data_IF_475732277558
#
_entry.id   IF_475732277558
#
_cell.length_a   1.000
_cell.length_b   1.000
_cell.length_c   1.000
_cell.angle_alpha   90.00
_cell.angle_beta   90.00
_cell.angle_gamma   90.00
#
_symmetry.space_group_name_H-M   'P 1'
#
loop_
_entity.id
_entity.type
_entity.pdbx_description
1 polymer ?
#
# COMPACT_ATOMS: atom_id res chain seq x y z
N UNK A 1 -4.80 19.94 -35.73
CA UNK A 1 -4.04 19.42 -34.65
C UNK A 1 -4.07 19.92 -33.16
N UNK A 2 -4.86 19.34 -32.82
CA UNK A 2 -4.63 19.42 -31.58
C UNK A 2 -4.31 18.53 -30.62
N UNK A 3 -3.25 18.84 -29.83
CA UNK A 3 -2.37 18.10 -28.52
C UNK A 3 -3.64 17.50 -27.78
N UNK A 4 -4.63 16.62 -27.69
CA UNK A 4 -5.48 16.52 -26.46
C UNK A 4 -4.04 16.05 -24.98
N UNK A 5 -4.10 16.81 -24.28
CA UNK A 5 -3.41 16.46 -22.77
C UNK A 5 -3.35 15.36 -22.28
N UNK A 6 -2.12 14.50 -22.46
CA UNK A 6 -2.31 13.32 -21.79
C UNK A 6 -2.22 13.83 -19.92
N UNK A 7 -3.41 13.00 -19.39
CA UNK A 7 -3.26 13.53 -18.01
C UNK A 7 -2.10 12.73 -17.46
N UNK A 8 -1.69 13.80 -16.60
CA UNK A 8 0.01 13.61 -16.39
C UNK A 8 -0.86 12.02 -15.90
N UNK A 9 0.31 11.35 -15.77
CA UNK A 9 0.81 9.98 -15.42
C UNK A 9 1.02 10.23 -13.47
N UNK A 10 1.22 11.67 -13.02
CA UNK A 10 1.40 12.15 -11.28
C UNK A 10 0.26 11.28 -10.85
N UNK A 11 -0.90 11.00 -11.10
CA UNK A 11 -2.30 10.93 -10.35
C UNK A 11 -2.12 9.46 -9.97
N UNK A 12 -1.34 8.66 -10.03
CA UNK A 12 -0.94 7.50 -9.69
C UNK A 12 -0.30 7.39 -8.30
N UNK A 13 0.76 8.50 -8.34
CA UNK A 13 1.11 8.82 -6.94
C UNK A 13 0.25 9.15 -5.80
N UNK A 14 -1.01 8.92 -6.02
CA UNK A 14 -2.10 10.28 -5.07
C UNK A 14 -2.26 8.82 -3.71
N UNK A 15 -2.28 9.76 -2.62
CA UNK A 15 -2.71 8.89 -1.71
C UNK A 15 -4.38 8.66 -1.56
N UNK A 16 -4.93 7.63 -1.52
CA UNK A 16 -6.14 6.92 -1.65
C UNK A 16 -6.96 7.19 -1.00
N UNK A 17 -6.55 7.81 0.38
CA UNK A 17 -7.32 8.89 1.25
C UNK A 17 -8.74 9.51 0.48
N UNK A 18 -8.17 9.85 -0.55
CA UNK A 18 -8.80 10.81 -1.74
C UNK A 18 -9.93 10.64 -2.36
N UNK A 19 -10.07 9.20 -2.43
CA UNK A 19 -10.73 8.49 -3.37
C UNK A 19 -11.71 7.70 -2.41
N UNK A 20 -11.49 6.83 -1.37
CA UNK A 20 -12.16 6.36 -0.40
C UNK A 20 -11.72 6.47 0.90
N UNK A 21 -12.92 6.32 1.94
CA UNK A 21 -12.67 6.71 3.66
C UNK A 21 -11.92 5.36 3.99
N UNK A 22 -11.10 5.73 4.94
CA UNK A 22 -10.15 5.06 5.21
C UNK A 22 -10.76 3.91 5.79
N UNK A 23 -11.99 3.38 6.74
CA UNK A 23 -12.42 2.23 7.13
C UNK A 23 -12.46 1.16 5.75
N UNK A 24 -12.89 1.71 4.75
CA UNK A 24 -12.83 1.18 3.39
C UNK A 24 -11.53 0.71 3.08
N UNK A 25 -10.66 1.71 2.88
CA UNK A 25 -8.96 1.12 2.83
C UNK A 25 -8.69 -0.14 3.80
N UNK A 26 -8.86 0.02 5.01
CA UNK A 26 -8.81 -1.11 6.58
C UNK A 26 -9.34 -2.07 5.99
N UNK A 27 -10.68 -1.91 5.41
CA UNK A 27 -11.02 -3.47 5.03
C UNK A 27 -10.53 -4.16 4.21
N UNK A 28 -10.23 -3.25 2.89
CA UNK A 28 -9.87 -3.78 1.97
C UNK A 28 -8.01 -4.48 2.39
N UNK A 29 -7.50 -3.76 3.00
CA UNK A 29 -6.21 -4.26 3.80
C UNK A 29 -6.34 -5.70 4.06
N UNK A 30 -7.18 -5.64 4.90
CA UNK A 30 -7.59 -6.65 5.72
C UNK A 30 -7.44 -8.53 5.06
N UNK A 31 -8.85 -7.60 4.19
CA UNK A 31 -8.74 -8.81 3.00
C UNK A 31 -7.88 -9.13 1.95
N UNK A 32 -6.92 -8.24 1.52
CA UNK A 32 -5.75 -8.83 0.86
C UNK A 32 -4.61 -9.48 1.51
N UNK A 33 -4.24 -8.80 3.00
CA UNK A 33 -3.11 -9.58 3.91
C UNK A 33 -3.80 -11.00 4.26
N UNK A 34 -5.06 -10.95 4.37
CA UNK A 34 -5.78 -12.94 4.90
C UNK A 34 -5.79 -13.70 4.07
N UNK A 35 -5.96 -13.18 2.32
CA UNK A 35 -5.52 -13.61 1.26
C UNK A 35 -4.27 -14.40 0.99
N UNK A 36 -3.12 -13.22 1.47
CA UNK A 36 -1.83 -13.44 1.45
C UNK A 36 -1.10 -14.69 2.92
N UNK A 37 -1.77 -13.73 3.91
CA UNK A 37 -1.45 -14.67 5.56
C UNK A 37 -0.95 -16.05 5.05
N UNK A 38 -2.01 -16.85 4.28
CA UNK A 38 -1.76 -18.53 4.77
C UNK A 38 -0.80 -18.93 3.33
N UNK A 39 0.26 -17.73 3.15
CA UNK A 39 1.18 -18.11 1.91
C UNK A 39 2.55 -17.56 2.73
N UNK A 40 3.00 -16.88 3.77
CA UNK A 40 4.22 -15.55 4.39
C UNK A 40 5.20 -16.81 4.92
N UNK A 41 5.90 -16.64 4.40
CA UNK A 41 7.34 -17.40 4.97
C UNK A 41 7.40 -16.61 6.83
N UNK A 42 7.46 -17.73 7.43
CA UNK A 42 7.78 -17.97 9.18
C UNK A 42 9.10 -16.69 9.18
N UNK A 43 8.47 -15.46 9.91
CA UNK A 43 9.34 -14.46 10.36
C UNK A 43 10.04 -14.89 11.16
N UNK A 44 11.94 -14.91 11.77
CA UNK A 44 11.90 -14.89 12.66
C UNK A 44 12.13 -14.09 13.95
N UNK A 45 10.78 -14.45 14.46
CA UNK A 45 10.44 -13.56 15.91
C UNK A 45 10.50 -14.24 16.50
N UNK A 46 11.47 -14.10 18.14
CA UNK A 46 11.43 -14.61 19.22
C UNK A 46 10.38 -14.34 20.02
N UNK A 47 9.18 -15.06 19.69
CA UNK A 47 7.75 -14.85 20.78
C UNK A 47 6.86 -15.19 19.75
N UNK A 48 5.68 -15.61 20.46
CA UNK A 48 4.36 -16.36 19.69
C UNK A 48 3.71 -14.75 19.30
N UNK A 49 4.00 -14.10 18.24
CA UNK A 49 3.22 -12.94 17.83
C UNK A 49 2.59 -13.22 16.29
N UNK A 50 1.84 -13.01 16.32
CA UNK A 50 0.98 -12.38 14.59
C UNK A 50 1.71 -11.23 13.59
N UNK A 51 3.15 -10.92 13.86
CA UNK A 51 3.63 -9.72 13.55
C UNK A 51 4.00 -9.81 12.09
N UNK A 52 4.20 -11.17 11.22
CA UNK A 52 4.22 -10.98 9.96
C UNK A 52 2.52 -10.41 9.19
N UNK A 53 1.97 -10.54 9.50
CA UNK A 53 0.49 -10.21 9.42
C UNK A 53 0.31 -8.32 9.48
N UNK A 54 0.31 -8.32 10.68
CA UNK A 54 0.14 -6.77 11.21
C UNK A 54 1.02 -6.00 10.35
N UNK A 55 2.31 -6.13 10.25
CA UNK A 55 3.33 -5.83 9.56
C UNK A 55 3.13 -5.75 7.99
N UNK A 56 2.10 -6.70 7.53
CA UNK A 56 2.34 -6.60 6.11
C UNK A 56 1.18 -5.60 5.82
N UNK A 57 -0.06 -5.86 6.84
CA UNK A 57 -1.07 -4.86 6.87
C UNK A 57 -0.44 -3.45 7.04
N UNK A 58 0.49 -2.70 7.90
CA UNK A 58 0.94 -1.54 8.32
C UNK A 58 1.33 -1.18 7.00
N UNK A 59 2.39 -2.23 6.51
CA UNK A 59 2.82 -1.69 4.95
C UNK A 59 2.31 -1.21 4.05
N UNK A 60 1.08 -2.02 3.89
CA UNK A 60 0.45 -2.24 2.69
C UNK A 60 -0.14 -0.61 2.62
N UNK A 61 -0.79 -0.86 3.88
CA UNK A 61 -1.68 0.34 4.22
C UNK A 61 -0.72 1.96 3.93
N UNK A 62 0.39 2.33 4.40
CA UNK A 62 1.29 3.31 4.47
C UNK A 62 1.58 3.70 3.23
N UNK A 63 1.90 2.15 2.39
CA UNK A 63 2.35 2.82 1.37
C UNK A 63 0.80 3.23 0.25
N UNK A 64 -0.18 2.71 0.38
CA UNK A 64 -1.29 3.06 -0.25
C UNK A 64 -1.64 4.85 0.01
N UNK A 65 -1.46 5.05 1.44
CA UNK A 65 -1.72 6.80 1.90
C UNK A 65 -0.11 7.31 1.21
N UNK A 66 0.81 6.84 0.51
CA UNK A 66 1.80 7.36 -0.27
C UNK A 66 2.79 8.08 1.22
N UNK A 67 2.84 7.26 2.19
CA UNK A 67 3.76 7.19 3.38
C UNK A 67 4.82 5.80 3.48
N UNK A 68 6.23 6.41 3.38
CA UNK A 68 7.21 5.23 2.27
C UNK A 68 8.10 5.45 3.64
N UNK A 69 8.80 6.32 4.19
CA UNK A 69 9.80 6.43 4.88
C UNK A 69 9.33 5.25 6.34
N UNK A 70 10.44 5.12 6.99
CA UNK A 70 9.67 4.01 7.47
C UNK A 70 10.20 4.20 8.86
N UNK A 71 11.03 5.77 9.60
CA UNK A 71 10.69 6.47 11.02
C UNK A 71 9.00 7.53 10.42
N UNK A 72 8.72 7.69 9.59
CA UNK A 72 7.36 8.35 9.09
C UNK A 72 6.69 7.01 8.99
N UNK A 73 6.38 6.43 9.17
CA UNK A 73 5.38 4.87 9.36
C UNK A 73 5.66 4.26 10.58
N UNK A 74 7.03 4.17 11.35
CA UNK A 74 6.90 4.11 12.79
C UNK A 74 5.79 5.23 13.67
N UNK A 75 6.30 6.17 13.21
CA UNK A 75 5.53 7.74 14.34
C UNK A 75 3.89 7.77 13.77
N UNK A 76 3.27 6.87 12.83
CA UNK A 76 2.15 6.97 12.42
C UNK A 76 1.62 6.39 13.08
N UNK A 77 2.24 4.89 13.51
CA UNK A 77 1.83 4.03 14.60
C UNK A 77 1.24 4.43 16.30
N UNK A 78 1.66 5.62 15.96
CA UNK A 78 1.33 6.81 17.46
C UNK A 78 0.11 7.15 17.27
N UNK A 79 0.16 8.33 15.81
CA UNK A 79 -0.96 9.36 15.68
C UNK A 79 -1.74 8.72 14.57
N UNK A 80 -1.75 8.33 14.22
CA UNK A 80 -2.65 7.74 12.82
C UNK A 80 -3.73 6.26 12.98
N UNK A 81 -4.71 6.67 13.97
CA UNK A 81 -6.16 5.50 13.93
C UNK A 81 -5.79 4.43 13.57
N UNK A 82 -5.61 4.02 11.95
CA UNK A 82 -5.80 3.36 11.08
C UNK A 82 -4.21 2.90 10.75
N UNK A 83 -3.28 3.33 10.80
CA UNK A 83 -2.77 2.42 11.37
C UNK A 83 -1.91 2.00 12.61
N UNK A 84 -2.55 2.70 13.68
CA UNK A 84 -2.22 1.97 14.87
C UNK A 84 -3.45 0.91 15.02
N UNK A 85 -4.28 0.76 14.15
CA UNK A 85 -5.29 -0.35 13.96
C UNK A 85 -4.91 -1.72 13.43
N UNK A 86 -4.21 -1.20 12.52
CA UNK A 86 -3.68 -2.99 11.47
C UNK A 86 -1.96 -3.44 12.30
N UNK A 87 -1.26 -1.71 12.97
CA UNK A 87 -0.32 -2.66 13.57
C UNK A 87 -0.71 -3.42 14.88
N UNK A 88 -2.23 -3.98 15.06
CA UNK A 88 -2.90 -4.50 16.18
C UNK A 88 -2.14 -4.28 17.82
N UNK A 89 -1.50 -2.59 17.80
CA UNK A 89 -0.81 -2.91 18.91
C UNK A 89 0.80 -2.56 18.77
N UNK A 90 1.21 -3.25 17.74
CA UNK A 90 2.72 -3.36 17.89
C UNK A 90 2.97 -2.06 17.20
N UNK A 91 4.31 -1.75 17.81
CA UNK A 91 4.83 -0.39 17.26
C UNK A 91 6.38 -0.59 17.14
N UNK A 92 6.92 -1.62 15.74
CA UNK A 92 7.85 -1.49 15.06
C UNK A 92 8.60 0.10 15.03
N UNK A 93 10.02 -0.28 15.35
CA UNK A 93 10.82 0.66 15.22
C UNK A 93 11.07 1.09 13.40
N UNK A 94 11.68 1.68 13.07
CA UNK A 94 12.66 1.81 11.83
C UNK A 94 13.36 0.70 11.08
N UNK A 95 14.16 0.58 11.60
CA UNK A 95 14.87 -0.81 11.94
C UNK A 95 14.27 -2.48 11.49
N UNK A 96 13.14 -2.74 12.40
CA UNK A 96 12.25 -3.68 12.27
C UNK A 96 11.34 -3.75 10.66
N UNK A 97 11.42 -2.28 10.30
CA UNK A 97 10.06 -1.92 9.08
C UNK A 97 11.09 -2.29 7.77
N UNK A 98 12.63 -1.50 7.79
CA UNK A 98 13.46 -1.73 6.87
C UNK A 98 13.87 -3.32 6.94
N UNK A 99 14.08 -4.46 8.33
CA UNK A 99 14.29 -5.77 7.87
C UNK A 99 12.97 -6.39 7.22
N UNK A 100 12.07 -6.47 7.94
CA UNK A 100 10.76 -6.90 7.19
C UNK A 100 10.50 -6.79 5.97
N UNK A 101 10.92 -5.41 5.16
CA UNK A 101 10.30 -4.79 3.71
C UNK A 101 11.21 -5.28 2.96
N UNK A 102 12.89 -5.70 3.29
CA UNK A 102 13.91 -6.38 2.43
C UNK A 102 13.29 -7.55 2.62
N UNK A 103 13.11 -8.53 2.92
CA UNK A 103 12.37 -9.96 3.26
C UNK A 103 11.56 -10.23 2.64
N UNK A 104 9.96 -9.56 2.19
CA UNK A 104 9.34 -9.41 2.11
C UNK A 104 8.71 -8.65 0.95
N UNK A 105 9.60 -8.14 0.04
CA UNK A 105 9.24 -7.70 -0.44
C UNK A 105 7.98 -7.87 -1.80
N UNK A 106 8.39 -9.23 -2.63
CA UNK A 106 7.30 -9.67 -2.69
C UNK A 106 5.97 -9.46 -2.53
N UNK A 107 5.73 -10.33 -0.92
CA UNK A 107 4.62 -10.18 -0.83
C UNK A 107 4.15 -8.75 -0.80
N UNK A 108 4.39 -7.80 -0.10
CA UNK A 108 4.38 -6.31 0.60
C UNK A 108 4.19 -5.88 -1.50
N UNK A 109 4.49 -6.34 -2.44
CA UNK A 109 4.08 -5.49 -3.61
C UNK A 109 2.88 -6.72 -4.19
N UNK A 110 2.61 -7.47 -3.92
CA UNK A 110 1.18 -8.86 -4.09
C UNK A 110 0.33 -7.61 -3.07
N UNK A 111 0.35 -7.65 -1.86
CA UNK A 111 -0.73 -7.46 -1.29
C UNK A 111 -0.93 -5.50 -1.66
N UNK A 112 -0.21 -5.00 -1.67
CA UNK A 112 -0.20 -3.77 -2.80
C UNK A 112 -0.89 -3.70 -3.70
N UNK A 113 -0.80 -4.14 -4.69
CA UNK A 113 -1.18 -4.99 -6.12
C UNK A 113 -2.89 -5.14 -5.97
N UNK A 114 -3.05 -6.13 -5.23
CA UNK A 114 -4.33 -6.73 -4.87
C UNK A 114 -5.25 -5.38 -4.31
N UNK A 115 -4.79 -4.77 -3.26
CA UNK A 115 -5.47 -3.04 -2.76
C UNK A 115 -5.88 -2.57 -3.94
N UNK A 116 -4.54 -1.92 -4.85
CA UNK A 116 -4.76 -1.00 -5.53
C UNK A 116 -6.04 -1.21 -6.56
N UNK A 117 -5.83 -2.19 -6.81
CA UNK A 117 -6.90 -2.94 -8.08
C UNK A 117 -8.24 -2.87 -7.46
N UNK A 118 -8.25 -3.36 -6.80
CA UNK A 118 -9.47 -3.44 -5.52
C UNK A 118 -10.37 -1.81 -5.37
N UNK A 119 -9.64 -1.06 -5.18
CA UNK A 119 -9.79 0.50 -4.92
C UNK A 119 -10.20 1.25 -6.07
N UNK A 120 -9.11 0.99 -7.47
CA UNK A 120 -9.60 1.64 -8.58
C UNK A 120 -10.87 0.70 -9.08
N UNK A 121 -11.05 -0.35 -8.77
CA UNK A 121 -12.92 -0.67 -9.23
C UNK A 121 -13.67 -0.32 -8.24
N UNK A 122 -13.29 -0.32 -6.91
CA UNK A 122 -14.68 0.79 -6.06
C UNK A 122 -14.80 2.41 -6.76
N UNK A 123 -13.20 2.86 -6.73
CA UNK A 123 -13.83 4.52 -7.47
C UNK A 123 -14.24 4.25 -8.59
N UNK A 124 -13.84 3.24 -9.76
CA UNK A 124 -14.50 3.27 -10.89
C UNK A 124 -16.13 3.32 -10.55
N UNK A 125 -16.42 2.27 -9.64
CA UNK A 125 -18.20 2.14 -9.56
C UNK A 125 -18.52 3.43 -9.25
N UNK A 126 -18.17 4.37 -8.26
CA UNK A 126 -18.67 5.11 -7.45
C UNK A 126 -18.39 6.14 -9.01
N UNK A 127 -17.76 6.45 -9.22
CA UNK A 127 -17.84 7.36 -10.26
C UNK A 127 -18.81 6.65 -11.72
N UNK A 128 -18.67 5.59 -12.13
CA UNK A 128 -19.61 5.25 -12.86
C UNK A 128 -20.93 5.55 -12.63
N UNK A 129 -21.56 5.28 -11.35
CA UNK A 129 -22.74 4.94 -10.56
C UNK A 129 -23.31 6.98 -10.53
N UNK A 130 -21.98 8.33 -10.42
CA UNK A 130 -22.32 9.95 -10.40
C UNK A 130 -22.55 9.99 -11.92
N UNK A 131 -22.04 9.40 -12.80
CA UNK A 131 -22.83 9.91 -14.20
C UNK A 131 -21.42 10.14 -15.11
N UNK A 132 -21.03 9.44 -15.99
CA UNK A 132 -20.66 9.43 -17.71
C UNK A 132 -19.17 9.62 -18.03
N UNK A 133 -18.53 8.34 -17.75
CA UNK A 133 -17.47 8.01 -18.82
C UNK A 133 -15.99 7.26 -18.13
N UNK A 134 -16.25 6.25 -19.14
CA UNK A 134 -15.24 5.79 -18.12
C UNK A 134 -13.73 6.46 -19.17
N UNK A 135 -13.06 7.03 -18.93
CA UNK A 135 -11.77 7.04 -19.59
C UNK A 135 -10.83 6.01 -19.64
N UNK A 136 -10.37 5.88 -20.72
CA UNK A 136 -9.45 4.56 -21.28
C UNK A 136 -8.65 4.20 -20.18
N UNK A 137 -9.11 2.95 -19.88
CA UNK A 137 -7.58 2.02 -19.18
C UNK A 137 -6.68 1.22 -20.24
N UNK A 138 -6.29 1.37 -20.78
CA UNK A 138 -4.92 0.86 -21.62
C UNK A 138 -4.48 -0.49 -20.59
N UNK A 139 -4.72 -1.86 -20.89
CA UNK A 139 -4.35 -2.56 -20.36
C UNK A 139 -2.72 -2.94 -21.28
N UNK A 140 -1.91 -2.97 -20.71
CA UNK A 140 -0.59 -3.41 -21.13
C UNK A 140 -0.51 -4.27 -19.74
N UNK A 141 0.52 -5.20 -20.48
CA UNK A 141 1.29 -6.27 -19.28
C UNK A 141 2.10 -6.34 -18.32
N UNK A 142 2.02 -6.74 -17.39
CA UNK A 142 1.92 -6.43 -15.63
C UNK A 142 0.44 -5.44 -15.26
N UNK A 143 -0.35 -5.64 -14.88
CA UNK A 143 -1.31 -5.41 -14.21
C UNK A 143 -1.06 -4.04 -13.67
N UNK A 144 -1.63 -3.10 -14.06
CA UNK A 144 -0.94 -1.66 -13.57
C UNK A 144 -1.07 -1.08 -11.95
N UNK A 145 -2.05 -2.05 -11.77
CA UNK A 145 -1.81 -2.20 -9.80
C UNK A 145 -0.13 -3.12 -9.28
N UNK A 146 0.43 -3.43 -9.83
CA UNK A 146 1.22 -4.65 -9.63
C UNK A 146 2.78 -2.84 -9.66
N UNK A 147 2.47 -2.72 -10.98
CA UNK A 147 3.60 -1.68 -11.46
C UNK A 147 3.61 -0.42 -10.54
N UNK A 148 2.34 -0.01 -10.18
CA UNK A 148 2.46 1.48 -8.97
C UNK A 148 2.85 0.02 -7.77
N UNK A 149 2.15 -0.85 -7.20
CA UNK A 149 2.84 -1.34 -5.90
C UNK A 149 4.10 -1.71 -6.08
N UNK A 150 5.07 -2.31 -6.85
CA UNK A 150 6.63 -2.07 -7.29
C UNK A 150 7.20 -0.98 -7.45
N UNK A 151 6.73 -0.10 -7.98
CA UNK A 151 6.79 1.44 -7.42
C UNK A 151 6.82 2.10 -6.41
N UNK A 152 5.94 1.75 -5.42
CA UNK A 152 5.79 2.47 -4.29
C UNK A 152 6.58 1.74 -2.89
N UNK A 153 7.07 0.31 -3.44
CA UNK A 153 7.88 -0.43 -2.87
C UNK A 153 9.33 0.24 -2.97
N UNK A 154 9.89 0.34 -4.06
CA UNK A 154 10.87 1.20 -4.51
C UNK A 154 11.04 2.39 -3.98
N UNK A 155 10.32 3.20 -3.86
CA UNK A 155 10.24 4.56 -3.42
C UNK A 155 10.38 4.54 -2.03
N UNK A 156 9.65 3.38 -0.95
CA UNK A 156 10.27 3.11 0.14
C UNK A 156 11.64 2.61 0.32
N UNK A 157 12.19 2.39 -0.16
CA UNK A 157 13.20 1.79 -0.35
C UNK A 157 14.74 3.16 -0.36
N UNK A 158 13.87 3.92 -1.44
CA UNK A 158 14.84 5.14 -1.47
C UNK A 158 14.63 6.14 -0.97
N UNK A 159 13.50 6.53 -0.09
CA UNK A 159 13.40 7.38 1.12
C UNK A 159 14.32 6.99 2.17
N UNK A 160 14.49 5.54 2.91
CA UNK A 160 15.40 5.49 4.13
C UNK A 160 16.88 5.22 3.54
N UNK A 161 17.30 4.92 2.45
CA UNK A 161 18.47 5.43 1.85
C UNK A 161 19.15 6.97 2.45
N UNK A 162 17.55 7.99 1.60
CA UNK A 162 18.26 9.44 1.76
C UNK A 162 17.77 10.19 3.17
N UNK A 163 17.46 9.41 3.92
CA UNK A 163 17.46 9.75 5.15
C UNK A 163 18.57 9.39 6.22
N UNK A 164 19.44 8.28 5.82
CA UNK A 164 20.47 7.50 6.49
C UNK A 164 22.03 8.39 6.89
N UNK A 165 22.23 9.80 6.19
CA UNK A 165 23.40 10.20 5.36
C UNK A 165 23.24 11.84 7.09
#
# INVERSE_FOLDING_TARGET
MGGFNEPPAADLLGDFRLFIDDSSIVGLVEQAVDEAASRLPQWPCSGASPVPRSMLSLLTYSYLICRFASDDIAQSCKSDPAAKYLARGHMPNDEVIRAFRRANRPWIEQCLASVISRVADQATALLARARVNPVNQEFLSDSPALQLARRRVELATLFDMALSE
#
